data_IF_620025915030
#
_entry.id   IF_620025915030
#
_cell.length_a   1.000
_cell.length_b   1.000
_cell.length_c   1.000
_cell.angle_alpha   90.00
_cell.angle_beta   90.00
_cell.angle_gamma   90.00
#
_symmetry.space_group_name_H-M   'P 1'
#
loop_
_entity.id
_entity.type
_entity.pdbx_description
1 polymer ?
#
# COMPACT_ATOMS: atom_id res chain seq x y z
N UNK A 1 10.24 -13.03 26.98
CA UNK A 1 10.24 -13.62 28.53
C UNK A 1 9.55 -12.59 29.19
N UNK A 2 10.09 -11.55 29.65
CA UNK A 2 9.39 -10.24 30.40
C UNK A 2 8.58 -9.46 29.55
N UNK A 3 8.93 -9.06 28.29
CA UNK A 3 7.71 -7.93 27.79
C UNK A 3 6.96 -8.89 26.91
N UNK A 4 6.58 -10.10 26.47
CA UNK A 4 5.61 -11.01 26.08
C UNK A 4 4.80 -10.76 27.40
N UNK A 5 5.43 -11.31 28.67
CA UNK A 5 4.09 -11.45 30.00
C UNK A 5 3.54 -10.27 30.34
N UNK A 6 4.09 -9.06 30.21
CA UNK A 6 3.71 -7.87 30.46
C UNK A 6 3.04 -7.29 29.39
N UNK A 7 3.44 -7.79 28.02
CA UNK A 7 2.38 -6.92 26.98
C UNK A 7 1.03 -7.64 26.72
N UNK A 8 0.93 -9.23 27.13
CA UNK A 8 0.06 -9.85 26.96
C UNK A 8 -1.03 -9.46 28.03
N UNK A 9 -0.49 -9.21 29.03
CA UNK A 9 -1.42 -9.44 30.67
C UNK A 9 -2.20 -7.54 30.32
N UNK A 10 -1.21 -6.55 29.86
CA UNK A 10 -1.63 -5.32 29.12
C UNK A 10 -2.79 -5.12 28.60
N UNK A 11 -2.56 -6.09 27.20
CA UNK A 11 -2.92 -6.24 26.12
C UNK A 11 -4.61 -6.83 26.42
N UNK A 12 -4.44 -8.19 27.67
CA UNK A 12 -5.71 -8.52 27.76
C UNK A 12 -6.42 -7.67 29.03
N UNK A 13 -6.05 -7.17 30.22
CA UNK A 13 -6.14 -6.46 31.01
C UNK A 13 -6.98 -5.19 30.84
N UNK A 14 -5.86 -4.50 29.88
CA UNK A 14 -6.29 -3.17 29.66
C UNK A 14 -7.31 -2.43 28.71
N UNK A 15 -7.46 -3.35 26.94
CA UNK A 15 -8.07 -3.57 26.06
C UNK A 15 -9.15 -4.33 25.72
N UNK A 16 -8.84 -5.77 26.60
CA UNK A 16 -9.87 -6.75 26.34
C UNK A 16 -9.69 -7.64 25.45
N UNK A 17 -8.95 -7.71 24.44
CA UNK A 17 -8.49 -8.79 23.43
C UNK A 17 -8.17 -10.09 23.80
N UNK A 18 -8.75 -10.73 23.07
CA UNK A 18 -8.35 -12.36 23.40
C UNK A 18 -7.75 -12.54 23.44
N UNK A 19 -7.09 -13.72 24.83
CA UNK A 19 -5.67 -13.99 24.40
C UNK A 19 -4.71 -14.74 23.75
N UNK A 20 -5.63 -15.11 22.55
CA UNK A 20 -5.03 -16.12 21.68
C UNK A 20 -4.44 -14.44 20.72
N UNK A 21 -5.36 -13.72 20.30
CA UNK A 21 -5.17 -12.40 19.90
C UNK A 21 -3.80 -11.74 20.04
N UNK A 22 -3.50 -11.62 21.55
CA UNK A 22 -2.96 -10.71 22.72
C UNK A 22 -1.46 -11.37 22.05
N UNK A 23 -1.25 -12.26 22.05
CA UNK A 23 -0.03 -13.23 21.69
C UNK A 23 0.39 -13.31 20.60
N UNK A 24 -0.20 -13.49 19.43
CA UNK A 24 -0.14 -13.23 18.06
C UNK A 24 0.44 -11.62 17.86
N UNK A 25 -0.08 -10.96 18.15
CA UNK A 25 0.42 -8.97 18.35
C UNK A 25 1.50 -9.08 19.03
N UNK A 26 1.80 -9.54 19.91
CA UNK A 26 2.89 -9.41 20.87
C UNK A 26 4.19 -10.09 20.19
N UNK A 27 4.05 -11.11 19.71
CA UNK A 27 5.06 -12.05 19.04
C UNK A 27 5.56 -11.57 18.01
N UNK A 28 4.40 -10.89 17.21
CA UNK A 28 4.81 -10.05 15.79
C UNK A 28 5.79 -8.84 16.23
N UNK A 29 5.09 -8.03 17.27
CA UNK A 29 5.56 -6.95 17.60
C UNK A 29 7.25 -7.68 18.74
N UNK A 30 7.28 -8.46 19.35
CA UNK A 30 8.88 -8.88 19.80
C UNK A 30 9.79 -9.16 18.76
N UNK A 31 9.06 -10.05 17.35
CA UNK A 31 9.91 -9.93 16.05
C UNK A 31 10.08 -8.66 15.55
N UNK A 32 9.38 -7.65 15.46
CA UNK A 32 9.83 -6.27 15.17
C UNK A 32 10.71 -5.55 15.93
N UNK A 33 10.68 -5.43 16.73
CA UNK A 33 11.49 -4.88 17.92
C UNK A 33 12.95 -5.50 18.01
N UNK A 34 13.37 -7.40 17.74
CA UNK A 34 14.18 -7.61 17.37
C UNK A 34 15.09 -7.59 16.27
N UNK A 35 14.00 -7.47 15.15
CA UNK A 35 15.30 -6.75 14.06
C UNK A 35 15.07 -5.20 14.00
N UNK A 36 14.55 -4.42 14.73
CA UNK A 36 14.85 -3.36 14.68
C UNK A 36 16.33 -3.20 15.54
N UNK A 37 16.54 -3.94 16.44
CA UNK A 37 17.55 -3.34 17.40
C UNK A 37 18.55 -4.38 16.83
N UNK A 38 18.49 -5.37 16.51
CA UNK A 38 19.14 -6.36 15.81
C UNK A 38 19.65 -5.69 14.70
N UNK A 39 19.68 -5.03 13.63
CA UNK A 39 19.53 -3.98 12.70
C UNK A 39 19.91 -2.33 12.88
N UNK A 40 19.55 -2.08 14.37
CA UNK A 40 20.19 -0.77 14.92
C UNK A 40 21.24 -1.19 15.76
N UNK A 41 21.64 -2.22 16.44
CA UNK A 41 22.79 -2.57 16.76
C UNK A 41 24.18 -3.32 16.53
N UNK A 42 23.41 -4.64 16.49
CA UNK A 42 24.46 -5.67 15.57
C UNK A 42 24.77 -4.92 14.21
N UNK A 43 24.11 -5.32 13.44
CA UNK A 43 24.21 -4.47 12.02
C UNK A 43 24.31 -3.05 11.45
N UNK A 44 25.48 -2.44 12.38
CA UNK A 44 25.79 -0.82 12.01
C UNK A 44 26.65 -0.92 10.59
N UNK A 45 25.82 -0.94 9.31
CA UNK A 45 26.64 -0.25 8.01
C UNK A 45 26.00 0.99 8.14
N UNK A 46 27.51 1.67 8.11
CA UNK A 46 27.17 3.20 8.08
C UNK A 46 25.78 3.75 6.85
N UNK A 47 25.18 4.81 8.00
CA UNK A 47 23.93 4.80 7.30
C UNK A 47 24.27 6.14 6.29
N UNK A 48 24.34 5.92 5.25
CA UNK A 48 24.33 7.00 4.34
C UNK A 48 23.18 8.10 5.00
N UNK A 49 23.52 9.65 5.11
CA UNK A 49 22.80 10.70 5.77
C UNK A 49 21.95 10.91 4.63
N UNK A 50 20.68 11.11 5.11
CA UNK A 50 19.93 11.51 4.12
C UNK A 50 19.66 12.06 2.90
N UNK A 51 20.49 13.13 3.37
CA UNK A 51 20.91 14.16 1.78
C UNK A 51 21.43 13.50 0.89
N UNK A 52 21.75 12.32 1.37
CA UNK A 52 22.71 11.53 0.02
C UNK A 52 21.70 10.65 -0.57
N UNK A 53 20.89 10.15 0.38
CA UNK A 53 19.93 8.83 0.02
C UNK A 53 18.92 9.93 -0.60
N UNK A 54 18.36 10.82 -0.46
CA UNK A 54 17.27 12.13 -1.21
C UNK A 54 18.24 12.16 -2.43
N UNK A 55 19.54 12.70 -2.75
CA UNK A 55 20.56 12.62 -4.04
C UNK A 55 20.25 11.60 -4.87
N UNK A 56 20.37 10.28 -4.22
CA UNK A 56 20.76 9.43 -5.08
C UNK A 56 19.30 8.56 -5.69
N UNK A 57 18.39 9.24 -5.39
CA UNK A 57 17.14 9.29 -5.59
C UNK A 57 16.15 9.99 -6.04
N UNK A 58 16.22 11.17 -6.52
CA UNK A 58 15.75 12.40 -6.34
C UNK A 58 14.73 12.03 -7.74
N UNK A 59 15.56 11.29 -8.71
CA UNK A 59 14.75 10.91 -9.96
C UNK A 59 13.47 10.50 -9.30
N UNK A 60 13.46 9.30 -8.54
CA UNK A 60 12.22 8.86 -8.16
C UNK A 60 11.22 9.82 -7.39
N UNK A 61 12.04 10.61 -6.83
CA UNK A 61 11.15 11.10 -5.72
C UNK A 61 9.95 12.09 -6.70
N UNK A 62 11.08 12.48 -7.37
CA UNK A 62 10.53 13.77 -9.02
C UNK A 62 9.20 12.99 -9.83
N UNK A 63 9.33 11.75 -9.84
CA UNK A 63 8.44 10.85 -10.88
C UNK A 63 7.35 9.96 -10.02
N UNK A 64 7.41 10.53 -8.35
CA UNK A 64 6.39 10.41 -7.30
C UNK A 64 5.74 11.64 -7.30
N UNK A 65 6.41 12.78 -7.25
CA UNK A 65 5.73 14.11 -7.09
C UNK A 65 4.83 14.08 -8.23
N UNK A 66 5.26 14.63 -9.22
CA UNK A 66 4.64 15.08 -10.30
C UNK A 66 3.30 14.79 -10.58
N UNK A 67 3.32 12.85 -10.50
CA UNK A 67 1.48 12.92 -10.52
C UNK A 67 0.86 12.99 -9.16
N UNK A 68 1.53 12.99 -8.31
CA UNK A 68 0.76 13.52 -6.80
C UNK A 68 0.31 15.11 -6.88
N UNK A 69 1.26 16.16 -7.48
CA UNK A 69 0.71 17.47 -7.82
C UNK A 69 -0.52 17.57 -8.89
N UNK A 70 -0.38 16.45 -9.97
CA UNK A 70 -1.22 16.24 -11.21
C UNK A 70 -2.88 15.89 -10.28
N UNK A 71 -2.82 14.87 -9.51
CA UNK A 71 -3.81 14.03 -8.51
C UNK A 71 -4.52 15.71 -7.58
N UNK A 72 -3.71 15.89 -7.21
CA UNK A 72 -4.50 17.38 -6.25
C UNK A 72 -4.35 18.58 -7.24
N UNK A 73 -3.92 18.92 -8.13
CA UNK A 73 -4.43 20.16 -9.39
C UNK A 73 -6.07 18.94 -9.99
N UNK A 74 -5.88 18.16 -9.92
CA UNK A 74 -7.44 17.30 -10.88
C UNK A 74 -8.43 17.71 -9.70
N UNK A 75 -8.17 17.37 -7.97
CA UNK A 75 -8.85 17.76 -7.07
C UNK A 75 -9.61 18.66 -6.92
N UNK A 76 -8.76 19.98 -7.03
CA UNK A 76 -9.06 21.28 -6.56
C UNK A 76 -10.00 21.87 -7.69
N UNK A 77 -9.36 21.41 -9.21
CA UNK A 77 -10.59 21.61 -11.01
C UNK A 77 -11.43 21.01 -10.78
N UNK A 78 -11.41 19.95 -10.31
CA UNK A 78 -12.89 18.90 -10.72
C UNK A 78 -13.79 19.41 -9.05
N UNK A 79 -13.41 20.08 -7.75
CA UNK A 79 -14.29 20.34 -7.06
C UNK A 79 -13.81 18.26 -6.27
N UNK A 80 -13.45 17.76 -6.12
CA UNK A 80 -13.30 16.40 -5.49
C UNK A 80 -13.27 17.05 -3.98
N UNK A 81 -14.14 16.65 -3.33
CA UNK A 81 -14.05 16.37 -1.46
C UNK A 81 -12.65 16.24 -1.42
N UNK A 82 -11.84 17.21 -0.68
CA UNK A 82 -12.82 18.16 0.44
C UNK A 82 -13.02 19.74 -0.22
N UNK A 83 -12.67 19.69 -1.52
CA UNK A 83 -12.28 21.12 -2.49
C UNK A 83 -13.87 21.56 -2.89
N UNK A 84 -15.05 20.13 -2.73
CA UNK A 84 -16.67 19.84 -3.11
C UNK A 84 -17.35 19.32 -3.32
N UNK A 85 -18.19 18.98 -4.10
CA UNK A 85 -19.34 17.89 -3.74
C UNK A 85 -19.11 16.82 -4.45
N UNK A 86 -17.71 16.93 -5.72
CA UNK A 86 -17.43 15.48 -6.46
C UNK A 86 -16.74 14.50 -5.74
N UNK A 87 -16.63 13.06 -6.07
CA UNK A 87 -15.37 11.90 -6.39
C UNK A 87 -15.18 11.29 -6.82
N UNK A 88 -13.91 10.70 -6.90
CA UNK A 88 -13.44 9.41 -7.66
C UNK A 88 -13.94 8.28 -7.78
N UNK A 89 -14.78 8.50 -6.59
CA UNK A 89 -15.61 7.00 -6.22
C UNK A 89 -16.91 7.23 -7.72
N UNK A 90 -16.75 5.91 -9.02
CA UNK A 90 -17.80 5.82 -9.66
C UNK A 90 -17.45 4.46 -10.11
N UNK A 91 -18.81 4.07 -10.39
CA UNK A 91 -19.19 2.28 -11.08
C UNK A 91 -19.16 1.49 -9.66
N UNK A 92 -17.56 0.86 -9.66
CA UNK A 92 -17.55 -0.70 -8.72
C UNK A 92 -17.04 0.35 -7.15
N UNK A 93 -16.20 1.15 -7.49
CA UNK A 93 -15.88 1.79 -6.28
C UNK A 93 -17.07 2.22 -5.26
N UNK A 94 -18.11 3.04 -5.80
CA UNK A 94 -19.01 3.11 -5.44
C UNK A 94 -20.21 2.33 -5.04
N UNK A 95 -20.04 1.46 -5.82
CA UNK A 95 -21.58 0.43 -5.16
C UNK A 95 -20.51 -0.94 -4.45
N UNK A 96 -19.60 -1.26 -4.67
CA UNK A 96 -18.83 -2.24 -3.89
C UNK A 96 -17.67 -1.95 -3.01
N UNK A 97 -16.81 -1.35 -3.46
CA UNK A 97 -15.56 -1.09 -2.67
C UNK A 97 -15.56 0.05 -1.26
N UNK A 98 -16.73 1.16 -2.12
CA UNK A 98 -17.20 2.35 -0.60
C UNK A 98 -17.90 1.21 0.57
N UNK A 99 -19.23 0.46 0.32
CA UNK A 99 -19.48 -0.44 1.72
C UNK A 99 -18.49 -1.21 1.81
N UNK A 100 -17.84 -2.26 1.14
CA UNK A 100 -17.08 -3.03 1.99
C UNK A 100 -15.39 -2.17 2.61
N UNK A 101 -15.41 -0.89 2.27
CA UNK A 101 -14.38 -0.39 3.03
C UNK A 101 -15.27 0.01 4.50
N UNK A 102 -16.70 0.85 3.99
CA UNK A 102 -17.23 0.96 5.62
C UNK A 102 -17.01 -0.07 6.22
N UNK A 103 -17.73 -1.07 5.92
CA UNK A 103 -17.55 -2.49 7.21
C UNK A 103 -16.28 -2.69 7.99
N UNK A 104 -15.18 -3.00 7.01
CA UNK A 104 -14.05 -3.05 7.36
C UNK A 104 -13.73 -1.85 8.18
N UNK A 105 -13.93 -0.78 8.07
CA UNK A 105 -13.48 0.49 8.96
C UNK A 105 -14.38 0.16 10.07
N UNK A 106 -15.57 -0.15 10.35
CA UNK A 106 -15.96 -0.38 11.34
C UNK A 106 -15.79 -1.42 11.94
N UNK A 107 -15.34 -2.11 11.15
CA UNK A 107 -14.36 -3.72 12.20
C UNK A 107 -13.31 -3.45 12.97
N UNK A 108 -12.47 -3.01 12.12
CA UNK A 108 -10.92 -2.30 12.41
C UNK A 108 -10.73 -1.19 13.57
N UNK A 109 -12.19 -0.30 13.51
CA UNK A 109 -11.94 0.85 14.85
C UNK A 109 -12.87 -0.14 16.00
N UNK A 110 -14.02 -0.84 15.68
CA UNK A 110 -14.76 -0.73 16.79
C UNK A 110 -14.40 -2.41 17.23
N UNK A 111 -13.73 -3.43 16.93
CA UNK A 111 -13.49 -4.31 17.30
C UNK A 111 -14.11 -5.17 17.29
N UNK A 112 -14.86 -5.21 15.96
CA UNK A 112 -15.76 -6.31 15.10
C UNK A 112 -14.84 -7.49 14.37
N UNK A 113 -15.57 -9.01 14.33
CA UNK A 113 -14.86 -9.68 13.50
C UNK A 113 -14.61 -9.92 12.15
N UNK A 114 -13.05 -9.92 11.93
CA UNK A 114 -12.87 -10.14 10.15
C UNK A 114 -12.91 -11.17 9.49
N UNK A 115 -13.50 -12.28 10.25
CA UNK A 115 -13.84 -13.29 9.84
C UNK A 115 -15.50 -12.86 8.71
N UNK A 116 -16.30 -12.81 9.51
CA UNK A 116 -17.90 -12.90 9.23
C UNK A 116 -18.35 -11.49 9.30
N UNK A 117 -18.89 -11.16 8.64
CA UNK A 117 -20.17 -10.01 8.49
C UNK A 117 -21.70 -10.19 7.80
N UNK A 118 -22.61 -9.59 9.04
CA UNK A 118 -24.12 -9.46 8.50
C UNK A 118 -24.71 -8.33 7.63
N UNK A 119 -23.42 -7.39 7.60
CA UNK A 119 -23.61 -6.07 6.56
C UNK A 119 -23.65 -6.43 5.19
N UNK A 120 -23.26 -7.78 4.98
CA UNK A 120 -23.21 -7.84 3.06
C UNK A 120 -24.10 -9.44 3.01
N UNK A 121 -24.99 -9.10 2.09
CA UNK A 121 -25.74 -10.15 1.55
C UNK A 121 -26.37 -10.68 2.75
N UNK A 122 -27.02 -10.71 3.31
CA UNK A 122 -27.81 -12.07 4.79
C UNK A 122 -26.37 -12.27 5.32
N UNK A 123 -25.40 -12.04 4.84
CA UNK A 123 -23.96 -12.67 5.93
C UNK A 123 -23.35 -13.46 5.36
N UNK A 124 -21.80 -13.09 5.40
CA UNK A 124 -20.61 -13.48 4.41
C UNK A 124 -19.75 -13.53 4.94
N UNK A 125 -18.49 -14.32 4.39
CA UNK A 125 -17.24 -14.55 4.81
C UNK A 125 -16.55 -13.07 4.78
N UNK A 126 -16.36 -12.54 5.52
CA UNK A 126 -15.66 -11.16 5.65
C UNK A 126 -14.12 -10.99 4.91
N UNK A 127 -13.27 -12.19 5.73
CA UNK A 127 -12.24 -12.28 5.11
C UNK A 127 -11.96 -12.70 3.20
N UNK A 128 -12.78 -13.44 3.02
CA UNK A 128 -12.80 -13.82 1.49
C UNK A 128 -12.54 -12.31 0.29
N UNK A 129 -13.70 -11.25 1.61
CA UNK A 129 -13.61 -9.88 0.64
C UNK A 129 -12.44 -9.08 0.87
N UNK A 130 -11.87 -9.38 1.84
CA UNK A 130 -10.82 -8.57 2.46
C UNK A 130 -9.85 -8.93 1.59
N UNK A 131 -9.45 -10.29 1.46
CA UNK A 131 -8.55 -11.23 0.50
C UNK A 131 -8.28 -10.63 -0.80
N UNK A 132 -9.99 -10.66 -1.49
CA UNK A 132 -9.62 -9.68 -2.79
C UNK A 132 -9.30 -8.77 -2.91
N UNK A 133 -10.38 -7.40 -2.18
CA UNK A 133 -10.67 -6.28 -2.82
C UNK A 133 -9.79 -5.60 -1.70
N UNK A 134 -9.79 -5.74 -0.36
CA UNK A 134 -8.95 -5.21 0.62
C UNK A 134 -7.17 -5.04 1.42
N UNK A 135 -6.89 -6.49 1.28
CA UNK A 135 -5.76 -6.94 1.53
C UNK A 135 -4.55 -6.01 1.20
N UNK A 136 -4.62 -5.05 0.57
CA UNK A 136 -3.39 -4.15 0.35
C UNK A 136 -3.02 -3.82 1.94
N UNK A 137 -1.59 -3.22 2.30
CA UNK A 137 -1.67 -2.56 3.01
C UNK A 137 -1.50 -1.22 3.79
N UNK A 138 -1.42 -0.46 2.54
CA UNK A 138 -1.96 1.21 1.87
C UNK A 138 -3.25 1.37 2.54
N UNK A 139 -4.71 0.16 1.96
CA UNK A 139 -5.61 0.27 2.58
C UNK A 139 -5.70 0.85 3.96
N UNK A 140 -5.41 0.49 5.03
CA UNK A 140 -5.58 1.02 5.88
C UNK A 140 -5.42 2.27 6.56
N UNK A 141 -5.08 3.00 5.53
CA UNK A 141 -4.87 4.54 5.55
C UNK A 141 -6.72 4.93 6.29
N UNK A 142 -7.28 4.15 5.41
CA UNK A 142 -9.20 4.12 5.93
C UNK A 142 -8.98 4.32 7.44
N UNK A 143 -8.66 4.02 8.72
CA UNK A 143 -8.72 4.05 9.62
C UNK A 143 -8.20 5.64 10.49
N UNK A 144 -7.77 6.29 9.38
CA UNK A 144 -7.62 7.68 9.99
C UNK A 144 -8.52 8.77 9.59
N UNK A 145 -9.43 8.32 9.11
CA UNK A 145 -10.71 9.22 8.45
C UNK A 145 -12.28 8.60 9.59
N UNK A 146 -12.52 9.50 9.11
CA UNK A 146 -14.41 9.08 9.89
C UNK A 146 -15.09 8.44 9.00
N UNK A 147 -16.13 7.64 9.38
CA UNK A 147 -17.04 6.77 8.26
C UNK A 147 -17.40 7.33 7.42
N UNK A 148 -17.94 8.91 7.75
CA UNK A 148 -18.49 9.81 6.52
C UNK A 148 -17.64 10.43 5.62
N UNK A 149 -16.28 10.17 5.82
CA UNK A 149 -15.23 10.90 5.13
C UNK A 149 -14.61 9.38 4.00
N UNK A 150 -14.36 8.03 4.00
CA UNK A 150 -14.13 7.43 3.90
C UNK A 150 -14.04 7.36 1.98
N UNK A 151 -15.09 8.36 1.52
CA UNK A 151 -14.85 8.69 0.15
C UNK A 151 -13.75 9.20 -0.16
N UNK A 152 -13.54 10.32 1.03
CA UNK A 152 -11.83 11.17 0.65
C UNK A 152 -10.88 10.02 0.88
N UNK A 153 -10.99 9.29 1.95
CA UNK A 153 -10.02 8.39 1.95
C UNK A 153 -9.57 7.64 0.92
N UNK A 154 -10.71 6.90 0.27
CA UNK A 154 -10.99 6.05 -1.44
C UNK A 154 -10.28 7.19 -2.33
N UNK A 155 -10.42 8.49 -2.28
CA UNK A 155 -9.55 9.51 -3.17
C UNK A 155 -8.25 9.89 -2.87
N UNK A 156 -7.78 9.84 -2.04
CA UNK A 156 -6.52 9.79 -1.39
C UNK A 156 -5.82 8.03 -1.48
N UNK A 157 -6.96 7.36 -1.23
CA UNK A 157 -5.81 6.15 -1.65
C UNK A 157 -5.23 5.91 -3.16
N UNK A 158 -6.46 6.32 -4.57
CA UNK A 158 -6.38 6.18 -5.45
C UNK A 158 -4.72 7.40 -5.47
N UNK A 159 -4.92 8.47 -5.49
CA UNK A 159 -4.02 9.52 -5.96
C UNK A 159 -2.77 9.34 -5.60
N UNK A 160 -2.34 8.20 -4.02
CA UNK A 160 -1.61 7.69 -3.13
C UNK A 160 -0.59 6.60 -4.59
N UNK A 161 -1.54 5.71 -4.86
CA UNK A 161 -1.16 4.46 -5.41
C UNK A 161 -0.56 4.94 -7.08
N UNK A 162 -1.43 6.12 -7.67
CA UNK A 162 -0.97 6.63 -9.08
C UNK A 162 0.24 7.43 -8.58
N UNK A 163 0.80 8.02 -7.45
CA UNK A 163 1.95 8.73 -7.54
C UNK A 163 3.62 7.36 -7.20
N UNK A 164 2.81 6.59 -6.54
CA UNK A 164 3.42 5.59 -6.45
C UNK A 164 4.29 4.50 -7.21
N UNK A 165 3.16 4.40 -8.27
CA UNK A 165 3.29 4.08 -9.89
C UNK A 165 4.46 4.41 -10.86
N UNK A 166 4.24 5.57 -10.47
CA UNK A 166 5.42 6.59 -11.46
C UNK A 166 6.96 6.65 -10.67
N UNK A 167 6.88 6.00 -9.02
CA UNK A 167 7.71 6.04 -8.55
C UNK A 167 8.66 4.65 -8.62
N UNK A 168 7.69 3.56 -9.14
CA UNK A 168 8.09 1.85 -9.09
C UNK A 168 8.59 2.04 -10.77
N UNK A 169 8.03 2.67 -11.54
CA UNK A 169 8.55 2.62 -12.77
C UNK A 169 9.53 3.64 -13.44
N UNK A 170 10.24 4.58 -12.38
CA UNK A 170 11.40 5.33 -12.59
C UNK A 170 12.57 4.34 -11.79
N UNK A 171 12.09 3.34 -10.87
CA UNK A 171 13.21 2.48 -10.34
C UNK A 171 13.54 1.71 -11.14
N UNK A 172 12.76 0.82 -11.75
CA UNK A 172 12.47 -0.06 -13.16
C UNK A 172 13.22 0.36 -13.94
N UNK A 173 12.92 1.51 -14.75
CA UNK A 173 13.61 2.17 -15.78
C UNK A 173 15.17 2.92 -15.57
N UNK A 174 15.48 3.35 -14.07
CA UNK A 174 17.02 3.49 -13.50
C UNK A 174 17.60 2.53 -13.82
N UNK A 175 17.40 1.27 -13.44
CA UNK A 175 17.84 -0.09 -13.21
C UNK A 175 18.13 -0.38 -14.84
N UNK A 176 17.12 -0.26 -15.82
CA UNK A 176 17.18 -0.78 -17.46
C UNK A 176 17.94 0.03 -18.27
N UNK A 177 18.28 1.78 -17.65
CA UNK A 177 19.06 2.51 -17.99
C UNK A 177 20.58 2.17 -17.72
N UNK A 178 20.65 1.41 -16.52
CA UNK A 178 22.27 1.20 -16.19
C UNK A 178 22.22 3.13 -16.04
N UNK A 179 21.74 3.86 -15.51
CA UNK A 179 21.76 5.10 -14.92
C UNK A 179 20.58 5.67 -14.17
N UNK A 180 20.41 5.55 -12.89
CA UNK A 180 19.24 5.86 -12.25
C UNK A 180 18.97 7.64 -12.06
N UNK A 181 20.08 8.36 -12.48
CA UNK A 181 20.45 10.06 -12.79
C UNK A 181 19.94 10.00 -14.09
N UNK A 182 19.44 9.45 -14.70
CA UNK A 182 19.03 10.20 -16.46
C UNK A 182 17.41 10.75 -16.12
N UNK A 183 17.45 12.26 -16.26
CA UNK A 183 15.91 12.71 -16.81
C UNK A 183 15.28 12.07 -17.40
N UNK A 184 15.54 11.65 -18.62
CA UNK A 184 14.81 10.94 -19.65
C UNK A 184 13.61 10.11 -18.77
N UNK A 185 13.94 9.56 -17.58
CA UNK A 185 13.64 8.48 -17.02
C UNK A 185 12.11 9.38 -16.59
N UNK A 186 12.27 10.40 -16.20
CA UNK A 186 10.91 11.11 -15.43
C UNK A 186 9.49 11.13 -16.36
N UNK A 187 10.13 11.72 -18.22
CA UNK A 187 8.56 11.84 -18.28
C UNK A 187 8.28 10.10 -18.88
N UNK A 188 8.86 9.37 -19.09
CA UNK A 188 8.40 7.68 -19.27
C UNK A 188 7.67 7.10 -18.03
N UNK A 189 8.34 7.27 -16.81
CA UNK A 189 7.23 6.86 -15.34
C UNK A 189 6.44 7.91 -14.96
N UNK A 190 6.21 9.45 -15.41
CA UNK A 190 5.04 10.32 -15.18
C UNK A 190 4.34 9.61 -16.04
N UNK A 191 4.53 9.20 -17.51
CA UNK A 191 3.83 8.55 -18.98
C UNK A 191 2.97 7.44 -18.44
N UNK A 192 3.68 6.71 -17.83
CA UNK A 192 3.39 5.40 -17.01
C UNK A 192 1.88 5.43 -16.04
N UNK A 193 2.27 6.30 -14.97
CA UNK A 193 1.46 6.80 -14.04
C UNK A 193 0.00 7.65 -14.11
N UNK A 194 0.15 8.19 -15.23
CA UNK A 194 -0.96 9.01 -15.51
C UNK A 194 -1.64 8.33 -17.25
N UNK A 195 -1.01 7.32 -17.37
CA UNK A 195 -1.52 6.27 -18.37
C UNK A 195 -3.00 6.74 -18.73
N UNK A 196 -3.57 6.80 -19.93
CA UNK A 196 -5.44 6.27 -20.00
C UNK A 196 -5.94 5.16 -19.05
N UNK A 197 -5.26 4.25 -19.25
CA UNK A 197 -5.58 3.08 -18.55
C UNK A 197 -5.67 3.59 -16.54
N UNK A 198 -4.37 3.57 -16.24
CA UNK A 198 -4.68 4.01 -14.94
C UNK A 198 -5.37 5.41 -14.62
N UNK A 199 -5.71 6.18 -15.56
CA UNK A 199 -6.44 7.56 -14.75
C UNK A 199 -8.29 6.62 -15.22
N UNK A 200 -8.39 6.00 -16.49
CA UNK A 200 -9.58 5.22 -16.77
C UNK A 200 -10.30 4.66 -15.84
N UNK A 201 -9.30 3.54 -15.19
CA UNK A 201 -9.98 2.52 -14.54
C UNK A 201 -9.37 2.63 -12.80
N UNK A 202 -8.94 3.62 -12.07
CA UNK A 202 -8.41 4.44 -11.43
C UNK A 202 -9.84 4.06 -10.06
N UNK A 203 -10.78 3.74 -10.24
CA UNK A 203 -11.97 3.63 -9.65
C UNK A 203 -11.77 1.95 -9.10
N UNK A 204 -11.04 1.50 -9.65
CA UNK A 204 -10.87 -0.16 -9.36
C UNK A 204 -9.50 -0.45 -8.76
N UNK A 205 -9.41 -0.16 -7.10
CA UNK A 205 -8.78 -0.26 -6.47
C UNK A 205 -7.60 -1.26 -6.44
N UNK A 206 -8.02 -2.44 -6.88
CA UNK A 206 -7.35 -3.37 -6.38
C UNK A 206 -6.55 -3.63 -7.70
N UNK A 207 -6.79 -3.13 -8.92
CA UNK A 207 -6.00 -3.08 -10.45
C UNK A 207 -4.78 -2.11 -10.13
N UNK A 208 -5.09 -1.31 -9.40
CA UNK A 208 -3.94 0.13 -8.58
C UNK A 208 -2.58 -0.56 -8.36
N UNK A 209 -2.79 -1.74 -7.56
CA UNK A 209 -1.96 -2.31 -6.41
C UNK A 209 -0.89 -3.12 -7.09
N UNK A 210 -1.69 -3.88 -8.07
CA UNK A 210 -1.10 -4.50 -9.05
C UNK A 210 -0.16 -3.87 -9.93
N UNK A 211 -0.76 -2.53 -10.81
CA UNK A 211 0.12 -1.91 -11.36
C UNK A 211 1.19 -1.44 -10.74
N UNK A 212 0.65 -0.34 -9.54
CA UNK A 212 2.14 0.08 -8.51
C UNK A 212 2.84 -0.97 -8.84
N UNK A 213 2.86 -2.25 -8.36
CA UNK A 213 3.66 -3.36 -7.75
C UNK A 213 4.61 -3.82 -9.20
N UNK A 214 3.94 -3.89 -10.04
CA UNK A 214 4.84 -4.90 -11.38
C UNK A 214 5.72 -4.38 -11.82
N UNK A 215 6.57 -2.69 -11.90
CA UNK A 215 7.57 -2.12 -12.50
C UNK A 215 8.41 -3.09 -11.53
N UNK A 216 8.41 -3.15 -10.27
CA UNK A 216 9.22 -3.70 -9.02
C UNK A 216 9.48 -5.41 -9.40
N UNK A 217 8.34 -5.97 -9.25
CA UNK A 217 8.35 -7.53 -10.07
C UNK A 217 8.90 -7.53 -11.48
N UNK A 218 9.08 -7.30 -12.31
CA UNK A 218 9.80 -7.02 -13.26
C UNK A 218 11.36 -6.74 -13.49
N UNK A 219 11.49 -5.38 -12.31
CA UNK A 219 13.03 -5.28 -11.83
C UNK A 219 13.44 -6.63 -11.28
N UNK A 220 12.80 -7.10 -10.25
CA UNK A 220 13.20 -8.34 -9.50
C UNK A 220 13.61 -9.51 -10.16
N UNK A 221 12.47 -9.80 -11.29
CA UNK A 221 12.70 -11.05 -11.99
C UNK A 221 14.00 -10.59 -12.74
N UNK A 222 14.15 -9.56 -13.50
CA UNK A 222 15.90 -8.99 -14.41
C UNK A 222 17.04 -9.49 -13.63
N UNK A 223 16.85 -8.94 -12.37
CA UNK A 223 18.09 -8.83 -11.50
C UNK A 223 17.91 -10.08 -10.76
N UNK A 224 17.21 -10.89 -11.11
CA UNK A 224 17.02 -12.47 -10.69
C UNK A 224 18.38 -13.35 -12.04
N UNK A 225 17.74 -13.03 -13.18
CA UNK A 225 17.88 -13.57 -14.36
C UNK A 225 19.23 -13.19 -14.22
N UNK A 226 19.75 -11.93 -14.05
CA UNK A 226 21.46 -11.49 -14.21
C UNK A 226 22.23 -12.33 -13.18
N UNK A 227 21.73 -12.42 -12.36
CA UNK A 227 22.58 -12.70 -10.79
C UNK A 227 21.59 -13.50 -9.60
N UNK A 228 21.91 -15.22 -9.87
CA UNK A 228 20.34 -15.86 -9.25
C UNK A 228 20.63 -15.37 -7.85
N UNK A 229 21.71 -14.76 -7.37
CA UNK A 229 21.88 -14.58 -5.66
C UNK A 229 20.92 -13.60 -5.67
N UNK A 230 20.26 -12.60 -6.18
CA UNK A 230 19.65 -11.32 -6.14
C UNK A 230 18.17 -11.52 -5.93
N UNK A 231 17.64 -12.16 -5.76
CA UNK A 231 16.19 -13.01 -5.69
C UNK A 231 15.04 -11.98 -4.81
N UNK A 232 15.86 -11.13 -4.15
CA UNK A 232 14.96 -10.56 -3.10
C UNK A 232 14.04 -9.75 -3.39
N UNK A 233 14.06 -8.72 -4.14
CA UNK A 233 13.48 -8.01 -4.46
C UNK A 233 11.92 -8.50 -5.52
N UNK A 234 12.22 -9.72 -6.44
CA UNK A 234 11.25 -10.29 -7.27
C UNK A 234 11.00 -10.98 -5.78
N UNK A 235 11.10 -11.99 -4.87
CA UNK A 235 10.72 -12.66 -4.04
C UNK A 235 9.72 -11.38 -3.08
N UNK A 236 10.06 -10.19 -3.20
CA UNK A 236 8.83 -8.98 -1.66
C UNK A 236 8.12 -8.84 -2.78
N UNK A 237 8.39 -8.16 -4.03
CA UNK A 237 7.33 -7.50 -4.51
C UNK A 237 6.30 -8.55 -5.37
N UNK A 238 6.69 -9.49 -5.95
CA UNK A 238 5.66 -10.77 -5.93
C UNK A 238 4.70 -11.30 -4.86
N UNK A 239 5.34 -11.32 -3.67
CA UNK A 239 4.37 -11.61 -2.32
C UNK A 239 3.46 -10.33 -2.35
N UNK A 240 3.70 -8.94 -2.35
CA UNK A 240 3.15 -7.90 -2.31
C UNK A 240 1.90 -7.69 -3.28
N UNK A 241 2.40 -8.49 -4.68
CA UNK A 241 1.58 -8.25 -5.60
C UNK A 241 0.29 -9.31 -5.33
N UNK A 242 0.76 -10.53 -4.79
CA UNK A 242 0.19 -11.58 -4.52
C UNK A 242 -0.87 -11.35 -3.30
N UNK A 243 -0.67 -10.82 -2.56
CA UNK A 243 -1.63 -10.75 -1.07
C UNK A 243 -1.96 -9.17 -1.46
N UNK A 244 -2.05 -8.52 -2.50
CA UNK A 244 -3.13 -7.22 -2.54
C UNK A 244 -3.81 -7.58 -3.13
N UNK A 245 -3.65 -8.37 -4.49
CA UNK A 245 -4.37 -9.08 -5.15
C UNK A 245 -4.05 -10.43 -5.76
N UNK A 246 -4.22 -11.46 -5.46
CA UNK A 246 -3.65 -12.70 -6.26
C UNK A 246 -4.23 -13.30 -7.30
N UNK A 247 -5.57 -12.51 -7.58
CA UNK A 247 -6.14 -13.06 -8.97
C UNK A 247 -5.41 -12.14 -10.52
N UNK A 248 -5.24 -11.03 -10.21
CA UNK A 248 -4.85 -10.26 -11.27
C UNK A 248 -3.29 -10.75 -10.95
N UNK A 249 -2.59 -10.76 -9.87
CA UNK A 249 -1.17 -11.01 -10.12
C UNK A 249 -0.63 -11.99 -10.63
N UNK A 250 -1.72 -13.69 -10.91
CA UNK A 250 -1.78 -14.37 -11.31
C UNK A 250 -1.45 -14.07 -12.78
N UNK A 251 -2.30 -13.42 -13.47
CA UNK A 251 -2.68 -13.45 -14.81
C UNK A 251 -1.32 -12.83 -15.52
#
# INVERSE_FOLDING_TARGET
MVVEVVGTNLLCDSFRYNEFISKIIIQVVVLVINYIFSKCFVFKKDKKPVKDILADNYIMIIAFIIPAIFMFVLWVVAEIGPFGGHSLTMVDSLHQYLPFFSDYHDKLVNEGSLFYTWDIGMGSNLLDIIAYYMACPLNFIIVLFSREHLYIAMCVLISIKIALSGMTMASYLGYKCRNKNNLLIIPFAVAYALSNYVIGYSWNLMWMDCILILPLIMQGFEQMMEDGSNYRLYTLSLFYGLLCNYYICFM
#
